data_IF_169735913804
#
_entry.id   IF_169735913804
#
_cell.length_a   1.000
_cell.length_b   1.000
_cell.length_c   1.000
_cell.angle_alpha   90.00
_cell.angle_beta   90.00
_cell.angle_gamma   90.00
#
_symmetry.space_group_name_H-M   'P 1'
#
loop_
_entity.id
_entity.type
_entity.pdbx_description
1 polymer ?
#
# COMPACT_ATOMS: atom_id res chain seq x y z
N UNK A 1 4.56 -4.93 27.20
CA UNK A 1 3.60 -5.72 26.08
C UNK A 1 3.35 -7.21 26.53
N UNK A 2 2.79 -7.84 26.39
CA UNK A 2 2.32 -9.38 26.30
C UNK A 2 2.92 -9.95 25.12
N UNK A 3 3.96 -10.69 24.63
CA UNK A 3 4.50 -11.40 23.44
C UNK A 3 3.22 -11.62 22.48
N UNK A 4 2.22 -12.01 23.00
CA UNK A 4 1.04 -12.23 21.99
C UNK A 4 0.51 -11.29 21.37
N UNK A 5 0.19 -10.09 22.13
CA UNK A 5 -0.50 -9.19 22.03
C UNK A 5 0.30 -8.38 20.65
N UNK A 6 1.84 -8.06 21.14
CA UNK A 6 2.78 -7.32 19.61
C UNK A 6 2.41 -8.59 18.64
N UNK A 7 2.98 -10.31 19.00
CA UNK A 7 2.45 -10.68 17.44
C UNK A 7 1.22 -10.38 16.91
N UNK A 8 0.05 -9.98 17.16
CA UNK A 8 -1.17 -9.53 17.05
C UNK A 8 -1.18 -8.69 15.96
N UNK A 9 -0.39 -7.09 16.66
CA UNK A 9 -0.32 -6.27 16.26
C UNK A 9 1.03 -6.30 14.61
N UNK A 10 1.76 -6.77 14.73
CA UNK A 10 2.55 -7.22 13.85
C UNK A 10 1.93 -8.04 12.81
N UNK A 11 1.03 -8.35 13.03
CA UNK A 11 0.02 -9.45 11.64
C UNK A 11 -0.92 -8.47 11.07
N UNK A 12 -1.35 -7.51 12.13
CA UNK A 12 -2.34 -6.55 11.57
C UNK A 12 -2.03 -5.34 10.67
N UNK A 13 -0.80 -4.67 10.93
CA UNK A 13 -0.39 -4.05 10.78
C UNK A 13 0.06 -4.32 9.44
N UNK A 14 0.79 -5.40 8.95
CA UNK A 14 0.99 -6.45 7.86
C UNK A 14 0.15 -6.53 7.33
N UNK A 15 -1.25 -6.93 7.52
CA UNK A 15 -2.80 -7.02 6.85
C UNK A 15 -3.03 -5.63 6.51
N UNK A 16 -3.03 -4.36 7.07
CA UNK A 16 -3.85 -3.43 6.76
C UNK A 16 -2.69 -2.44 5.52
N UNK A 17 -1.38 -2.72 5.51
CA UNK A 17 -0.75 -1.98 4.87
C UNK A 17 -0.49 -2.82 3.80
N UNK A 18 -0.76 -3.91 3.54
CA UNK A 18 -0.80 -4.65 2.39
C UNK A 18 -2.39 -4.97 1.90
N UNK A 19 -3.46 -4.29 2.21
CA UNK A 19 -4.69 -4.00 1.81
C UNK A 19 -4.84 -2.85 1.44
N UNK A 20 -5.44 -1.69 2.71
CA UNK A 20 -5.49 -0.29 2.65
C UNK A 20 -4.30 0.70 1.64
N UNK A 21 -3.12 -0.31 2.54
CA UNK A 21 -1.76 0.66 2.29
C UNK A 21 -1.91 -0.03 0.74
N UNK A 22 -1.94 -0.69 -0.02
CA UNK A 22 -1.74 -1.10 -1.43
C UNK A 22 -2.66 -0.43 -2.29
N UNK A 23 -3.92 -0.72 -1.83
CA UNK A 23 -4.90 0.09 -2.55
C UNK A 23 -4.42 1.39 -2.67
N UNK A 24 -4.28 2.31 -1.66
CA UNK A 24 -3.70 3.46 -1.72
C UNK A 24 -2.30 4.03 -2.26
N UNK A 25 -1.26 3.12 -2.31
CA UNK A 25 -0.34 3.33 -3.26
C UNK A 25 -1.12 2.85 -4.92
N UNK A 26 -1.61 2.48 -5.07
CA UNK A 26 -2.01 1.87 -6.54
C UNK A 26 -2.81 3.49 -6.84
N UNK A 27 -3.99 3.94 -6.17
CA UNK A 27 -4.67 5.32 -6.64
C UNK A 27 -3.35 6.10 -6.92
N UNK A 28 -2.27 6.44 -5.74
CA UNK A 28 -1.01 7.31 -6.10
C UNK A 28 -0.61 6.96 -7.09
N UNK A 29 -0.72 5.89 -7.87
CA UNK A 29 0.12 5.25 -8.91
C UNK A 29 -1.01 5.98 -10.47
N UNK A 30 -1.73 5.68 -10.07
CA UNK A 30 -2.96 6.31 -10.89
C UNK A 30 -2.89 7.58 -11.42
N UNK A 31 -3.00 7.96 -10.24
CA UNK A 31 -2.69 9.56 -10.32
C UNK A 31 -1.52 10.41 -10.60
N UNK A 32 -0.76 9.32 -10.69
CA UNK A 32 0.96 9.91 -11.46
C UNK A 32 1.36 9.83 -12.82
N UNK A 33 0.37 9.04 -13.40
CA UNK A 33 0.05 8.53 -14.57
C UNK A 33 -1.38 8.96 -15.40
N UNK A 34 -1.61 10.39 -15.69
CA UNK A 34 -3.02 10.35 -16.14
C UNK A 34 -3.17 9.86 -17.73
N UNK A 35 -4.04 9.45 -17.81
CA UNK A 35 -4.59 8.67 -18.82
C UNK A 35 -4.43 9.52 -20.52
N UNK A 36 -4.19 11.05 -20.63
CA UNK A 36 -3.60 11.68 -21.33
C UNK A 36 -2.57 12.65 -21.25
N UNK A 37 -2.21 12.63 -22.75
CA UNK A 37 -0.56 13.12 -22.75
C UNK A 37 -0.92 14.46 -22.69
N UNK A 38 0.09 15.46 -22.71
CA UNK A 38 0.26 16.87 -23.13
C UNK A 38 -0.20 17.61 -24.31
N UNK A 39 -1.44 18.51 -24.17
CA UNK A 39 -1.75 19.44 -25.22
C UNK A 39 -3.21 18.52 -25.53
N UNK A 40 -3.76 17.77 -24.45
CA UNK A 40 -5.60 17.52 -24.27
C UNK A 40 -5.96 18.65 -23.16
N UNK A 41 -7.05 18.89 -23.68
CA UNK A 41 -8.14 19.49 -22.07
C UNK A 41 -8.22 19.28 -21.19
N UNK A 42 -8.29 17.62 -21.45
CA UNK A 42 -8.23 16.76 -20.10
C UNK A 42 -6.92 16.55 -19.20
N UNK A 43 -5.66 16.29 -19.84
CA UNK A 43 -4.18 16.75 -19.62
C UNK A 43 -4.12 17.80 -18.35
N UNK A 44 -4.54 18.73 -19.33
CA UNK A 44 -4.26 20.44 -18.20
C UNK A 44 -5.30 20.10 -16.91
N UNK A 45 -6.58 19.12 -17.23
CA UNK A 45 -7.28 18.69 -15.60
C UNK A 45 -6.28 18.18 -14.77
N UNK A 46 -5.65 16.83 -15.67
CA UNK A 46 -5.34 15.80 -14.47
C UNK A 46 -4.29 16.06 -14.32
N UNK A 47 -3.42 16.99 -14.80
CA UNK A 47 -2.28 17.20 -14.06
C UNK A 47 -2.12 17.41 -13.00
N UNK A 48 -2.99 18.16 -12.22
CA UNK A 48 -2.84 18.48 -10.90
C UNK A 48 -2.60 17.84 -9.77
N UNK A 49 -3.63 16.73 -10.07
CA UNK A 49 -2.79 15.12 -9.25
C UNK A 49 -1.72 14.25 -9.25
N UNK A 50 -1.06 14.80 -10.33
CA UNK A 50 0.74 14.33 -10.44
C UNK A 50 1.38 14.53 -9.06
N UNK A 51 1.03 15.36 -8.17
CA UNK A 51 2.00 16.01 -7.44
C UNK A 51 1.67 14.66 -5.80
N UNK A 52 -0.16 14.68 -6.21
CA UNK A 52 -0.89 14.28 -5.28
C UNK A 52 -0.64 12.42 -4.81
N UNK A 53 -0.46 11.80 -6.37
CA UNK A 53 -0.07 10.94 -6.44
C UNK A 53 1.68 10.36 -5.95
N UNK A 54 2.39 11.30 -6.65
CA UNK A 54 3.79 11.46 -5.98
C UNK A 54 3.97 11.18 -4.37
N UNK A 55 3.26 12.13 -3.62
CA UNK A 55 2.78 11.85 -2.44
C UNK A 55 2.59 10.91 -1.53
N UNK A 56 1.45 10.49 -2.16
CA UNK A 56 0.72 9.15 -1.88
C UNK A 56 1.97 8.07 -1.92
N UNK A 57 2.66 7.63 -2.96
CA UNK A 57 3.16 6.97 -2.90
C UNK A 57 4.75 6.96 -2.02
N UNK A 58 4.89 7.84 -1.96
CA UNK A 58 5.89 8.52 -1.11
C UNK A 58 5.87 7.87 0.41
N UNK A 59 4.50 8.10 0.84
CA UNK A 59 3.56 8.16 2.13
C UNK A 59 4.16 6.68 2.45
N UNK A 60 3.61 5.62 1.13
CA UNK A 60 3.41 4.56 1.14
C UNK A 60 5.11 3.61 1.43
N UNK A 61 5.71 3.94 1.14
CA UNK A 61 6.81 3.33 0.75
C UNK A 61 7.67 3.95 1.98
N UNK A 62 7.09 5.40 2.70
CA UNK A 62 7.66 5.68 3.60
C UNK A 62 7.56 4.40 5.21
N UNK A 63 5.89 4.34 5.19
CA UNK A 63 5.60 3.93 6.25
C UNK A 63 6.26 2.25 6.21
N UNK A 64 6.19 1.43 4.65
CA UNK A 64 6.90 0.55 4.59
C UNK A 64 8.41 0.24 5.34
N UNK A 65 9.32 1.27 4.78
CA UNK A 65 10.42 0.76 5.09
C UNK A 65 10.78 1.43 6.23
N UNK A 66 9.70 2.13 6.98
CA UNK A 66 10.10 2.13 8.77
C UNK A 66 9.93 0.88 9.42
N UNK A 67 8.56 0.39 9.24
CA UNK A 67 8.50 -0.78 9.30
C UNK A 67 9.48 -2.40 9.25
N UNK A 68 9.82 -2.14 7.93
CA UNK A 68 11.07 -2.56 7.93
C UNK A 68 12.51 -2.62 8.80
N UNK A 69 12.70 -1.29 8.79
CA UNK A 69 13.59 -1.09 10.06
C UNK A 69 13.47 -1.01 11.18
N UNK A 70 12.03 -0.78 11.88
CA UNK A 70 11.41 -1.12 13.41
C UNK A 70 11.37 -2.92 13.47
N UNK A 71 11.31 -3.56 12.19
CA UNK A 71 11.16 -5.21 12.75
C UNK A 71 11.96 -6.03 12.81
N UNK A 72 13.34 -5.14 11.65
CA UNK A 72 14.98 -5.59 11.37
C UNK A 72 15.47 -6.48 12.49
N UNK A 73 15.26 -6.00 13.79
CA UNK A 73 15.98 -6.59 14.95
C UNK A 73 15.66 -8.16 15.08
N UNK A 74 14.26 -8.54 15.07
CA UNK A 74 13.53 -9.79 14.83
C UNK A 74 13.18 -10.46 13.81
N UNK A 75 14.43 -11.72 13.20
CA UNK A 75 13.64 -12.48 12.18
C UNK A 75 11.95 -12.78 12.49
N UNK A 76 11.75 -13.16 13.17
CA UNK A 76 10.38 -13.66 13.22
C UNK A 76 9.54 -12.26 13.22
N UNK A 77 9.81 -11.32 13.58
CA UNK A 77 8.63 -10.10 13.47
C UNK A 77 8.29 -10.03 12.20
N UNK A 78 9.89 -9.29 11.58
CA UNK A 78 9.67 -9.31 10.00
C UNK A 78 9.17 -10.23 9.05
N UNK A 79 8.99 -11.87 9.16
CA UNK A 79 8.56 -13.10 8.30
C UNK A 79 6.90 -12.70 8.60
N UNK A 80 6.80 -12.45 10.11
CA UNK A 80 5.21 -12.32 10.37
C UNK A 80 4.80 -11.20 9.93
N UNK A 81 5.44 -10.28 9.88
CA UNK A 81 4.85 -8.82 9.01
C UNK A 81 5.05 -9.10 7.75
N UNK A 82 5.92 -9.54 6.88
CA UNK A 82 5.87 -10.10 5.69
C UNK A 82 4.70 -10.83 5.08
N UNK A 83 4.42 -12.12 5.75
CA UNK A 83 3.67 -12.96 6.06
C UNK A 83 2.01 -12.53 5.72
N UNK A 84 1.80 -11.53 6.69
CA UNK A 84 0.36 -10.71 6.22
C UNK A 84 0.46 -9.34 5.73
N UNK A 85 1.93 -8.78 5.07
CA UNK A 85 1.62 -8.41 4.17
C UNK A 85 0.91 -8.62 3.01
N UNK A 86 1.97 -10.29 2.65
CA UNK A 86 1.45 -10.80 1.29
C UNK A 86 0.09 -11.27 1.39
N UNK A 87 -0.50 -11.91 2.57
CA UNK A 87 -1.40 -12.37 2.09
C UNK A 87 -2.92 -11.05 2.38
N UNK A 88 -2.50 -10.30 3.14
CA UNK A 88 -3.47 -8.63 2.80
C UNK A 88 -3.11 -8.43 1.35
N UNK A 89 -2.30 -8.05 0.29
CA UNK A 89 -1.99 -7.94 -1.01
C UNK A 89 -2.68 -9.05 -1.64
N UNK A 90 -2.63 -10.26 -1.48
CA UNK A 90 -3.97 -11.04 -2.17
C UNK A 90 -4.83 -11.10 -2.06
N UNK A 91 -5.70 -10.93 -0.68
CA UNK A 91 -6.75 -10.67 -0.22
C UNK A 91 -7.17 -9.43 -1.49
N UNK A 92 -6.69 -8.01 -1.20
CA UNK A 92 -7.14 -7.22 -1.74
C UNK A 92 -7.18 -7.23 -3.74
N UNK A 93 -6.32 -8.30 -4.31
CA UNK A 93 -6.18 -8.79 -5.45
C UNK A 93 -7.05 -9.63 -5.90
N UNK A 94 -7.79 -10.46 -5.11
CA UNK A 94 -9.13 -11.74 -5.15
C UNK A 94 -10.06 -10.36 -4.95
N UNK A 95 -10.55 -9.87 -3.90
CA UNK A 95 -11.70 -8.87 -3.65
C UNK A 95 -11.39 -8.21 -5.59
N UNK A 96 -10.74 -7.38 -6.20
CA UNK A 96 -10.69 -6.86 -7.04
C UNK A 96 -11.00 -7.54 -7.99
N UNK A 97 -10.55 -8.61 -8.60
CA UNK A 97 -10.92 -9.68 -9.17
C UNK A 97 -12.16 -9.79 -8.94
N UNK A 98 -12.50 -10.26 -8.30
CA UNK A 98 -13.97 -11.20 -8.11
C UNK A 98 -14.84 -10.17 -7.51
N UNK A 99 -14.78 -9.15 -6.80
CA UNK A 99 -15.81 -8.02 -5.99
C UNK A 99 -16.37 -7.15 -7.12
N UNK A 100 -15.73 -6.65 -8.76
CA UNK A 100 -15.85 -5.95 -9.36
C UNK A 100 -17.42 -6.67 -10.30
N UNK A 101 -17.91 -7.73 -9.96
CA UNK A 101 -18.67 -8.66 -11.07
C UNK A 101 -19.90 -8.29 -10.60
N UNK A 102 -20.27 -7.22 -9.43
CA UNK A 102 -21.36 -7.15 -8.88
C UNK A 102 -22.33 -5.91 -9.28
#
# INVERSE_FOLDING_TARGET
MKKILKNILISVHGFLLGTLGFYWDLMGVAFMFPEYGPGSLSWEEDKIFIPIGIFMVLIWLAIFIFTIYKFRKSKAEIISFIISLLFGITIFVLWWMFGVVI
#
